data_IF_393076567827
#
_entry.id   IF_393076567827
#
_cell.length_a   1.000
_cell.length_b   1.000
_cell.length_c   1.000
_cell.angle_alpha   90.00
_cell.angle_beta   90.00
_cell.angle_gamma   90.00
#
_symmetry.space_group_name_H-M   'P 1'
#
loop_
_entity.id
_entity.type
_entity.pdbx_description
1 polymer ?
#
# COMPACT_ATOMS: atom_id res chain seq x y z
N UNK A 1 -47.52 37.64 44.48
CA UNK A 1 -47.68 38.71 43.55
C UNK A 1 -46.75 39.94 43.55
N UNK A 2 -45.98 39.53 42.36
CA UNK A 2 -46.10 39.79 40.90
C UNK A 2 -44.80 38.74 40.30
N UNK A 3 -46.19 37.78 39.10
CA UNK A 3 -45.02 37.46 38.02
C UNK A 3 -45.31 38.06 36.96
N UNK A 4 -44.00 38.16 36.40
CA UNK A 4 -44.12 38.39 34.95
C UNK A 4 -42.87 38.86 34.38
N UNK A 5 -42.24 38.23 33.16
CA UNK A 5 -41.57 38.73 32.18
C UNK A 5 -40.01 39.64 32.23
N UNK A 6 -39.47 38.91 31.54
CA UNK A 6 -37.88 40.02 31.22
C UNK A 6 -37.75 38.61 30.06
N UNK A 7 -37.86 38.23 28.95
CA UNK A 7 -36.89 37.78 27.77
C UNK A 7 -36.06 38.48 27.58
N UNK A 8 -34.87 37.71 27.57
CA UNK A 8 -34.15 36.40 26.83
C UNK A 8 -33.40 37.18 25.57
N UNK A 9 -32.71 38.03 25.04
CA UNK A 9 -32.65 38.91 24.45
C UNK A 9 -30.67 38.48 24.24
N UNK A 10 -30.04 38.57 23.56
CA UNK A 10 -28.73 38.26 23.04
C UNK A 10 -28.12 37.29 23.27
N UNK A 11 -27.41 36.55 22.54
CA UNK A 11 -27.04 36.33 21.16
C UNK A 11 -26.03 35.10 20.66
N UNK A 12 -25.62 34.50 19.19
CA UNK A 12 -24.50 34.10 18.42
C UNK A 12 -25.22 33.38 17.99
N UNK A 13 -25.70 33.74 16.64
CA UNK A 13 -24.93 33.06 15.41
C UNK A 13 -25.19 30.95 15.18
N UNK A 14 -26.17 31.10 14.66
CA UNK A 14 -26.24 29.47 14.30
C UNK A 14 -26.66 29.45 12.80
N UNK A 15 -25.68 29.93 11.63
CA UNK A 15 -26.20 29.74 10.01
C UNK A 15 -26.21 28.39 9.79
N UNK A 16 -26.99 27.84 9.45
CA UNK A 16 -26.49 26.65 8.92
C UNK A 16 -27.19 26.70 7.55
N UNK A 17 -25.84 26.88 6.86
CA UNK A 17 -25.67 26.70 5.58
C UNK A 17 -25.06 25.95 4.94
N UNK A 18 -24.99 24.66 3.97
CA UNK A 18 -24.31 23.71 3.55
C UNK A 18 -22.76 23.64 2.88
N UNK A 19 -22.14 22.63 2.63
CA UNK A 19 -20.44 22.97 2.55
C UNK A 19 -20.28 23.34 1.08
N UNK A 20 -20.22 24.50 1.26
CA UNK A 20 -19.59 25.20 -0.06
C UNK A 20 -17.73 24.92 0.29
N UNK A 21 -17.15 23.94 -0.34
CA UNK A 21 -15.87 23.58 -0.96
C UNK A 21 -15.67 24.39 -2.33
N UNK A 22 -15.44 25.05 -1.40
CA UNK A 22 -14.57 26.10 -3.21
C UNK A 22 -13.15 26.51 -2.76
N UNK A 23 -12.38 25.24 -2.09
CA UNK A 23 -11.13 24.78 -2.31
C UNK A 23 -10.55 25.58 -4.24
N UNK A 24 -9.95 26.31 -3.79
CA UNK A 24 -9.10 27.31 -4.97
C UNK A 24 -8.35 26.33 -5.52
N UNK A 25 -8.69 25.94 -6.98
CA UNK A 25 -7.13 25.44 -7.65
C UNK A 25 -6.12 26.08 -8.04
N UNK A 26 -5.24 26.67 -7.06
CA UNK A 26 -3.77 26.86 -7.73
C UNK A 26 -2.84 26.97 -6.79
N UNK A 27 -2.48 26.06 -6.60
CA UNK A 27 -1.58 26.05 -5.01
C UNK A 27 -0.75 23.75 -5.40
N UNK A 28 -1.78 23.36 -6.43
CA UNK A 28 -1.57 21.87 -6.90
C UNK A 28 -0.54 21.88 -8.18
N UNK A 29 0.02 22.90 -8.81
CA UNK A 29 0.61 22.76 -10.15
C UNK A 29 2.12 22.87 -10.08
N UNK A 30 2.95 22.98 -8.99
CA UNK A 30 4.33 23.12 -8.95
C UNK A 30 5.12 21.72 -8.10
N UNK A 31 4.08 20.99 -7.90
CA UNK A 31 4.79 19.54 -7.32
C UNK A 31 4.49 18.73 -8.41
N UNK A 32 3.86 18.74 -9.48
CA UNK A 32 3.44 18.23 -10.65
C UNK A 32 4.72 18.44 -11.64
N UNK A 33 5.46 19.40 -11.40
CA UNK A 33 6.55 20.34 -12.12
C UNK A 33 7.82 19.13 -11.80
N UNK A 34 7.97 18.69 -10.58
CA UNK A 34 9.18 17.93 -10.31
C UNK A 34 9.34 16.51 -10.44
N UNK A 35 7.93 16.21 -10.55
CA UNK A 35 7.96 14.66 -10.57
C UNK A 35 7.92 14.62 -12.57
N UNK A 36 6.84 15.37 -13.31
CA UNK A 36 7.63 15.23 -14.38
C UNK A 36 8.96 15.64 -15.64
N UNK A 37 10.07 16.04 -14.21
CA UNK A 37 11.46 16.43 -14.06
C UNK A 37 12.20 15.49 -14.07
N UNK A 38 11.47 14.21 -13.24
CA UNK A 38 11.87 12.78 -12.64
C UNK A 38 11.37 11.55 -13.69
N UNK A 39 10.86 12.24 -14.64
CA UNK A 39 10.12 10.98 -15.70
C UNK A 39 11.03 11.20 -16.71
N UNK A 40 11.44 12.77 -17.48
CA UNK A 40 12.07 12.31 -18.29
C UNK A 40 13.90 11.98 -18.40
N UNK A 41 14.02 11.96 -17.06
CA UNK A 41 15.38 11.73 -16.83
C UNK A 41 15.36 9.89 -17.24
N UNK A 42 14.10 9.30 -16.99
CA UNK A 42 14.16 7.66 -17.35
C UNK A 42 13.51 7.61 -18.33
N UNK A 43 13.58 8.45 -19.41
CA UNK A 43 12.88 7.93 -20.97
C UNK A 43 14.21 7.97 -21.35
N UNK A 44 15.42 9.33 -21.04
CA UNK A 44 16.47 9.06 -21.73
C UNK A 44 17.51 7.86 -21.35
N UNK A 45 17.13 7.09 -20.84
CA UNK A 45 18.34 5.54 -20.97
C UNK A 45 17.16 4.37 -21.89
N UNK A 46 16.15 4.43 -22.05
CA UNK A 46 15.21 3.47 -22.41
C UNK A 46 15.21 3.65 -23.83
N UNK A 47 15.95 4.43 -24.47
CA UNK A 47 15.98 4.50 -26.12
C UNK A 47 17.05 2.99 -26.76
N UNK A 48 16.49 2.18 -27.64
CA UNK A 48 17.28 1.08 -27.85
C UNK A 48 18.51 1.10 -28.79
N UNK A 49 18.72 2.66 -29.49
CA UNK A 49 19.36 2.63 -30.16
C UNK A 49 20.98 3.31 -29.57
N UNK A 50 21.60 3.47 -28.72
CA UNK A 50 22.86 3.78 -28.50
C UNK A 50 23.55 2.55 -27.82
N UNK A 51 22.97 1.42 -27.38
CA UNK A 51 23.84 0.29 -26.69
C UNK A 51 24.34 -0.78 -27.75
N UNK A 52 23.90 0.06 -29.01
CA UNK A 52 24.83 -1.66 -30.18
C UNK A 52 26.07 -1.25 -30.67
N UNK A 53 26.73 0.45 -30.76
CA UNK A 53 27.74 0.52 -31.13
C UNK A 53 29.20 1.08 -30.89
N UNK A 54 29.40 0.21 -29.55
CA UNK A 54 30.75 0.62 -28.65
C UNK A 54 31.53 -0.73 -28.17
N UNK A 55 30.85 -2.11 -28.64
CA UNK A 55 31.54 -3.26 -27.48
C UNK A 55 31.73 -4.13 -28.74
N UNK A 56 31.73 -4.32 -30.12
CA UNK A 56 32.18 -4.93 -30.55
C UNK A 56 33.04 -5.12 -31.18
N UNK A 57 34.31 -4.42 -30.77
CA UNK A 57 35.58 -4.57 -31.59
C UNK A 57 36.67 -5.99 -30.89
N UNK A 58 36.20 -6.36 -29.50
CA UNK A 58 37.18 -7.19 -28.67
C UNK A 58 36.54 -8.57 -28.40
N UNK A 59 35.43 -9.01 -29.53
CA UNK A 59 34.80 -10.08 -29.61
C UNK A 59 34.72 -11.16 -30.26
N UNK A 60 35.36 -10.62 -31.81
CA UNK A 60 35.49 -11.46 -32.63
C UNK A 60 36.70 -12.45 -32.67
N UNK A 61 37.16 -13.04 -31.69
CA UNK A 61 38.33 -13.60 -30.98
C UNK A 61 38.19 -15.03 -30.78
N UNK A 62 36.78 -15.28 -30.77
CA UNK A 62 35.99 -16.48 -30.41
C UNK A 62 36.29 -17.11 -31.51
N UNK A 63 37.79 -17.74 -32.03
CA UNK A 63 38.11 -18.38 -33.37
C UNK A 63 37.82 -19.52 -32.93
N UNK A 64 36.46 -19.77 -33.14
CA UNK A 64 36.04 -21.16 -33.80
C UNK A 64 36.60 -22.04 -34.44
N UNK A 65 36.95 -23.48 -34.11
CA UNK A 65 37.83 -24.00 -35.14
C UNK A 65 36.80 -24.10 -36.69
N UNK A 66 37.91 -22.98 -37.21
CA UNK A 66 36.80 -22.97 -39.01
C UNK A 66 37.06 -23.82 -39.56
N UNK A 67 36.52 -25.24 -39.30
CA UNK A 67 36.21 -26.47 -39.89
C UNK A 67 36.05 -26.48 -41.25
N UNK A 68 35.67 -25.54 -41.77
CA UNK A 68 35.76 -25.23 -43.37
C UNK A 68 36.97 -24.86 -44.19
N UNK A 69 37.99 -24.03 -43.03
CA UNK A 69 39.44 -23.99 -43.09
C UNK A 69 40.49 -25.51 -44.01
N UNK A 70 40.15 -26.46 -42.98
CA UNK A 70 40.78 -27.82 -43.29
C UNK A 70 40.88 -27.94 -44.35
N UNK A 71 42.28 -27.67 -45.25
CA UNK A 71 42.02 -28.21 -46.78
C UNK A 71 42.14 -29.59 -47.01
N UNK A 72 40.83 -30.14 -47.32
CA UNK A 72 40.74 -31.68 -47.38
C UNK A 72 39.70 -32.21 -46.86
N UNK A 73 38.51 -31.66 -45.78
CA UNK A 73 37.74 -32.25 -44.93
C UNK A 73 36.34 -32.37 -46.21
N UNK A 74 36.40 -31.77 -47.34
CA UNK A 74 35.10 -31.99 -47.93
C UNK A 74 35.88 -32.40 -49.48
N UNK A 75 36.85 -33.34 -49.45
CA UNK A 75 37.12 -33.49 -50.32
C UNK A 75 37.34 -35.53 -50.70
N UNK A 76 36.60 -36.06 -49.17
CA UNK A 76 36.39 -37.32 -48.88
C UNK A 76 35.17 -37.25 -49.10
N UNK A 77 34.32 -35.97 -49.11
CA UNK A 77 32.66 -35.96 -49.45
C UNK A 77 32.16 -36.17 -50.85
N UNK A 78 33.38 -36.09 -51.65
CA UNK A 78 33.25 -36.26 -53.33
C UNK A 78 32.57 -37.61 -53.87
N UNK A 79 31.92 -38.45 -54.79
CA UNK A 79 31.45 -39.31 -55.30
C UNK A 79 32.72 -39.72 -55.89
N UNK A 80 33.53 -40.66 -55.33
CA UNK A 80 34.62 -41.54 -55.67
C UNK A 80 34.15 -42.22 -57.41
N UNK A 81 34.16 -41.48 -58.58
CA UNK A 81 33.62 -42.22 -59.83
C UNK A 81 34.86 -43.67 -60.10
N UNK A 82 34.42 -44.72 -59.40
CA UNK A 82 35.00 -45.82 -59.68
C UNK A 82 34.82 -46.49 -60.50
N UNK A 83 36.02 -45.99 -61.38
CA UNK A 83 36.06 -47.50 -62.40
C UNK A 83 35.83 -48.79 -62.22
N UNK A 84 35.29 -49.06 -63.13
CA UNK A 84 34.41 -50.59 -62.27
C UNK A 84 35.69 -51.86 -62.03
N UNK A 85 35.60 -52.14 -61.05
CA UNK A 85 35.08 -54.02 -61.24
C UNK A 85 35.03 -54.10 -60.08
N UNK A 86 34.05 -55.21 -60.54
CA UNK A 86 33.23 -56.11 -59.44
C UNK A 86 33.10 -55.85 -57.90
N UNK A 87 31.95 -56.08 -57.67
CA UNK A 87 30.90 -56.83 -56.41
C UNK A 87 29.88 -56.80 -57.07
N UNK A 88 28.82 -57.74 -57.92
CA UNK A 88 27.26 -57.87 -57.54
C UNK A 88 27.22 -58.86 -56.51
N UNK A 89 26.41 -58.67 -55.27
CA UNK A 89 25.91 -59.97 -54.64
C UNK A 89 25.55 -59.25 -53.40
N UNK A 90 25.82 -58.44 -52.84
CA UNK A 90 25.47 -57.78 -51.31
C UNK A 90 24.94 -56.46 -51.09
N UNK A 91 24.85 -55.94 -51.99
CA UNK A 91 24.88 -54.27 -51.69
C UNK A 91 23.39 -53.68 -51.71
N UNK A 92 22.30 -54.52 -51.69
CA UNK A 92 21.26 -54.01 -51.36
C UNK A 92 20.47 -54.12 -49.90
N UNK A 93 21.46 -54.35 -48.79
CA UNK A 93 20.94 -54.33 -47.44
C UNK A 93 22.35 -53.39 -46.74
N UNK A 94 22.99 -52.76 -47.63
CA UNK A 94 24.16 -52.26 -46.80
C UNK A 94 23.40 -50.62 -47.22
N UNK A 95 23.72 -49.84 -46.29
CA UNK A 95 23.28 -48.02 -46.45
C UNK A 95 24.33 -47.54 -47.63
N UNK A 96 24.00 -47.10 -48.13
CA UNK A 96 24.59 -46.05 -49.46
C UNK A 96 25.72 -45.75 -48.64
N UNK A 97 26.97 -45.97 -49.26
CA UNK A 97 27.95 -44.95 -48.62
C UNK A 97 28.11 -43.74 -48.08
N UNK A 98 27.65 -42.74 -49.16
CA UNK A 98 27.20 -41.48 -48.16
C UNK A 98 26.41 -41.39 -46.87
N UNK A 99 24.73 -42.06 -47.15
CA UNK A 99 24.49 -42.13 -45.45
C UNK A 99 25.06 -42.55 -44.42
N UNK A 100 25.82 -43.38 -44.60
CA UNK A 100 26.62 -44.55 -43.65
C UNK A 100 27.63 -42.69 -43.12
N UNK A 101 28.58 -41.78 -44.29
CA UNK A 101 29.05 -41.34 -43.84
C UNK A 101 28.23 -40.24 -43.64
N UNK A 102 27.34 -39.78 -43.39
CA UNK A 102 26.28 -38.76 -42.85
C UNK A 102 26.08 -38.97 -41.46
N UNK A 103 25.57 -40.43 -41.53
CA UNK A 103 25.50 -41.21 -39.68
C UNK A 103 26.26 -40.44 -38.89
N UNK A 104 27.85 -40.95 -39.83
CA UNK A 104 29.29 -40.66 -38.81
C UNK A 104 29.12 -39.47 -38.00
N UNK A 105 29.05 -38.35 -39.25
CA UNK A 105 29.17 -37.12 -39.17
C UNK A 105 28.13 -36.40 -38.26
N UNK A 106 27.16 -36.30 -37.88
CA UNK A 106 26.02 -36.41 -37.21
C UNK A 106 26.51 -37.11 -35.78
N UNK A 107 26.90 -37.81 -35.74
CA UNK A 107 27.38 -38.61 -33.90
C UNK A 107 28.27 -38.34 -34.17
N UNK A 108 29.52 -37.71 -34.51
CA UNK A 108 30.59 -36.53 -34.71
C UNK A 108 30.08 -35.14 -34.36
N UNK A 109 28.98 -34.33 -34.16
CA UNK A 109 28.80 -33.32 -33.98
C UNK A 109 27.66 -33.29 -32.87
N UNK A 110 26.98 -34.65 -32.50
CA UNK A 110 25.96 -34.56 -31.41
C UNK A 110 26.82 -34.98 -30.30
N UNK A 111 28.11 -35.55 -30.42
CA UNK A 111 28.77 -35.72 -29.54
C UNK A 111 29.56 -34.41 -28.94
N UNK A 112 30.10 -33.70 -30.01
CA UNK A 112 30.42 -32.26 -29.64
C UNK A 112 29.88 -31.36 -29.24
N UNK A 113 28.11 -31.54 -29.44
CA UNK A 113 27.12 -30.28 -28.94
C UNK A 113 27.05 -31.58 -27.42
N UNK A 114 27.46 -32.44 -27.43
CA UNK A 114 27.12 -32.79 -25.64
C UNK A 114 28.10 -32.75 -24.99
N UNK A 115 29.77 -32.60 -25.38
CA UNK A 115 30.82 -32.18 -24.20
C UNK A 115 30.64 -30.41 -24.44
N UNK A 116 30.43 -30.06 -25.69
CA UNK A 116 30.13 -28.78 -25.31
C UNK A 116 29.09 -27.98 -23.81
N UNK A 117 28.18 -28.26 -24.80
CA UNK A 117 26.74 -28.36 -23.58
C UNK A 117 26.81 -29.35 -22.63
N UNK A 118 27.81 -29.51 -22.20
CA UNK A 118 27.43 -30.20 -20.90
C UNK A 118 27.85 -29.43 -19.49
N UNK A 119 28.12 -28.50 -20.00
CA UNK A 119 27.80 -27.22 -18.83
C UNK A 119 26.79 -26.21 -19.20
N UNK A 120 26.22 -26.46 -20.58
CA UNK A 120 24.58 -25.50 -20.98
C UNK A 120 23.56 -26.54 -20.92
N UNK A 121 22.64 -25.85 -19.88
CA UNK A 121 21.15 -27.02 -19.63
C UNK A 121 20.20 -25.76 -20.33
N UNK A 122 18.91 -26.57 -21.33
CA UNK A 122 17.99 -26.15 -21.52
C UNK A 122 18.14 -24.96 -22.80
N UNK A 123 17.74 -23.98 -23.10
CA UNK A 123 17.66 -23.61 -24.52
C UNK A 123 18.59 -23.56 -25.49
N UNK A 124 19.97 -23.03 -24.63
CA UNK A 124 21.18 -23.31 -25.16
C UNK A 124 21.68 -24.53 -25.89
N UNK A 125 21.64 -25.68 -24.83
CA UNK A 125 22.04 -26.78 -25.32
C UNK A 125 20.86 -27.28 -27.02
N UNK A 126 19.61 -27.44 -26.87
CA UNK A 126 18.46 -27.76 -27.84
C UNK A 126 19.36 -27.07 -28.87
N UNK A 127 19.57 -25.24 -28.99
CA UNK A 127 20.01 -24.82 -30.38
C UNK A 127 21.24 -25.19 -30.88
N UNK A 128 22.42 -25.90 -30.12
CA UNK A 128 23.37 -26.30 -30.61
C UNK A 128 22.82 -27.98 -31.40
N UNK A 129 21.72 -28.53 -30.75
CA UNK A 129 21.40 -29.83 -31.26
C UNK A 129 21.01 -29.57 -32.79
N UNK A 130 20.17 -28.19 -32.55
CA UNK A 130 19.41 -28.09 -33.71
C UNK A 130 20.52 -27.72 -35.27
N UNK A 131 21.19 -27.06 -34.43
CA UNK A 131 22.10 -26.40 -35.82
C UNK A 131 23.45 -27.49 -36.36
N UNK A 132 23.60 -28.57 -35.28
CA UNK A 132 24.08 -29.97 -35.58
C UNK A 132 23.79 -30.62 -36.85
N UNK A 133 21.77 -30.42 -36.31
CA UNK A 133 21.28 -31.59 -37.53
C UNK A 133 21.48 -30.39 -39.02
N UNK A 134 21.10 -29.07 -38.82
CA UNK A 134 21.44 -28.09 -40.05
C UNK A 134 22.63 -28.41 -40.75
N UNK A 135 24.12 -28.44 -39.87
CA UNK A 135 25.20 -28.59 -40.30
C UNK A 135 25.59 -29.97 -41.31
N UNK A 136 24.65 -30.74 -40.85
CA UNK A 136 24.59 -32.75 -41.55
C UNK A 136 23.93 -32.58 -42.71
N UNK A 137 22.35 -31.86 -41.99
CA UNK A 137 21.48 -31.35 -43.48
C UNK A 137 22.01 -30.67 -45.27
N UNK A 138 22.69 -29.79 -44.31
CA UNK A 138 23.49 -29.26 -45.40
C UNK A 138 24.94 -29.84 -46.28
N UNK A 139 25.44 -30.31 -45.44
CA UNK A 139 26.50 -31.87 -46.23
C UNK A 139 25.69 -32.68 -46.90
N UNK A 140 24.28 -33.08 -46.77
CA UNK A 140 23.32 -34.28 -47.51
C UNK A 140 23.39 -33.28 -48.59
N UNK A 141 22.78 -32.16 -48.52
CA UNK A 141 22.28 -31.36 -49.90
C UNK A 141 23.10 -31.11 -50.72
N UNK A 142 24.69 -30.93 -50.11
CA UNK A 142 25.85 -30.78 -51.21
C UNK A 142 26.55 -31.70 -51.97
N UNK A 143 26.28 -32.95 -51.19
CA UNK A 143 26.28 -34.18 -51.69
C UNK A 143 25.35 -35.09 -53.07
N UNK A 144 24.31 -34.39 -52.63
CA UNK A 144 22.44 -35.04 -53.49
C UNK A 144 22.68 -34.24 -54.30
N UNK A 145 22.97 -34.34 -55.46
CA UNK A 145 22.83 -33.28 -56.75
C UNK A 145 21.37 -33.22 -57.53
N UNK A 146 20.99 -34.90 -57.11
CA UNK A 146 19.54 -35.05 -57.96
C UNK A 146 18.77 -34.64 -57.89
N UNK A 147 18.08 -34.12 -56.36
CA UNK A 147 16.98 -33.67 -56.00
C UNK A 147 16.99 -31.98 -55.46
N UNK A 148 18.48 -31.91 -55.35
CA UNK A 148 18.93 -30.50 -54.83
C UNK A 148 18.11 -29.36 -54.69
N UNK A 149 17.55 -28.92 -55.73
CA UNK A 149 16.25 -27.94 -56.27
C UNK A 149 15.41 -27.84 -55.10
N UNK A 150 14.61 -28.63 -55.14
CA UNK A 150 13.37 -29.43 -54.58
C UNK A 150 14.06 -29.19 -52.82
N UNK A 151 14.91 -29.58 -52.52
CA UNK A 151 15.40 -29.65 -51.23
C UNK A 151 15.83 -28.74 -50.21
N UNK A 152 16.57 -27.74 -51.67
CA UNK A 152 16.73 -26.81 -51.22
C UNK A 152 15.40 -25.64 -50.48
N UNK A 153 14.30 -25.79 -51.56
CA UNK A 153 12.98 -25.08 -51.18
C UNK A 153 12.77 -25.36 -50.17
N UNK A 154 12.04 -26.95 -49.83
CA UNK A 154 12.22 -27.44 -48.76
C UNK A 154 12.72 -26.56 -47.51
N UNK A 155 14.24 -26.83 -47.45
CA UNK A 155 14.65 -26.66 -46.35
C UNK A 155 14.85 -24.82 -46.14
N UNK A 156 14.22 -24.17 -47.00
CA UNK A 156 14.52 -22.47 -46.95
C UNK A 156 12.83 -22.50 -46.09
N UNK A 157 11.89 -23.20 -46.19
CA UNK A 157 10.80 -23.24 -45.70
C UNK A 157 10.61 -23.58 -44.26
N UNK A 158 11.44 -24.46 -44.13
CA UNK A 158 11.70 -24.79 -42.57
C UNK A 158 12.71 -24.14 -41.83
N UNK A 159 13.68 -23.86 -42.40
CA UNK A 159 14.91 -22.66 -41.68
C UNK A 159 13.95 -21.64 -41.51
N UNK A 160 13.13 -20.73 -42.39
CA UNK A 160 12.06 -19.72 -41.71
C UNK A 160 10.95 -20.07 -40.52
N UNK A 161 10.59 -21.15 -40.70
CA UNK A 161 9.27 -21.36 -40.00
C UNK A 161 10.17 -21.76 -38.06
N UNK A 162 11.93 -22.05 -38.57
CA UNK A 162 12.50 -22.14 -37.06
C UNK A 162 12.64 -20.94 -36.91
N UNK A 163 13.39 -19.82 -37.54
CA UNK A 163 13.65 -18.93 -37.41
C UNK A 163 12.87 -18.08 -36.39
N UNK A 164 11.84 -17.89 -37.13
CA UNK A 164 10.33 -17.53 -36.60
C UNK A 164 9.60 -18.51 -35.02
N UNK A 165 9.90 -19.20 -34.89
CA UNK A 165 9.99 -19.95 -33.86
C UNK A 165 11.03 -19.61 -32.55
N UNK A 166 12.34 -19.62 -33.09
CA UNK A 166 13.20 -18.77 -32.05
C UNK A 166 12.93 -17.43 -31.94
N UNK A 167 12.60 -16.74 -32.56
CA UNK A 167 12.16 -15.35 -31.97
C UNK A 167 11.14 -15.13 -31.19
N UNK A 168 10.21 -16.44 -31.45
CA UNK A 168 8.71 -16.18 -30.37
C UNK A 168 9.10 -16.51 -29.19
N UNK A 169 10.37 -17.29 -28.86
CA UNK A 169 10.70 -17.94 -27.36
C UNK A 169 11.57 -16.94 -27.15
N UNK A 170 12.33 -16.06 -27.65
CA UNK A 170 13.17 -15.21 -26.91
C UNK A 170 12.22 -14.13 -27.07
N UNK A 171 10.82 -13.76 -27.48
CA UNK A 171 9.83 -12.77 -27.30
C UNK A 171 9.58 -13.28 -25.92
N UNK A 172 9.13 -15.33 -25.55
CA UNK A 172 8.46 -15.48 -24.63
C UNK A 172 9.56 -14.53 -23.19
N UNK A 173 10.57 -15.15 -23.51
CA UNK A 173 11.72 -15.21 -22.15
C UNK A 173 11.83 -13.79 -21.87
N UNK A 174 11.90 -13.04 -22.91
CA UNK A 174 11.70 -11.39 -22.50
C UNK A 174 10.80 -11.34 -21.65
N UNK A 175 9.34 -11.35 -22.44
CA UNK A 175 8.14 -10.77 -21.74
C UNK A 175 8.31 -11.49 -20.46
N UNK A 176 8.67 -12.75 -20.18
CA UNK A 176 8.39 -13.45 -18.73
C UNK A 176 9.34 -12.50 -17.96
N UNK A 177 10.99 -12.35 -18.54
CA UNK A 177 11.76 -11.73 -17.73
C UNK A 177 11.18 -9.86 -17.04
N UNK A 178 10.47 -9.91 -18.27
CA UNK A 178 9.58 -8.15 -17.62
C UNK A 178 8.47 -8.53 -16.71
N UNK A 179 7.69 -9.27 -16.98
CA UNK A 179 6.77 -9.61 -15.90
C UNK A 179 6.84 -9.93 -14.47
N UNK A 180 8.37 -10.34 -14.43
CA UNK A 180 9.01 -10.94 -13.23
C UNK A 180 8.97 -9.52 -12.52
N UNK A 181 9.81 -8.76 -13.24
CA UNK A 181 10.57 -7.53 -12.63
C UNK A 181 9.36 -6.50 -12.42
N UNK A 182 8.08 -6.71 -13.42
CA UNK A 182 6.81 -5.73 -12.96
C UNK A 182 6.20 -6.18 -11.68
N UNK A 183 5.80 -7.46 -11.24
CA UNK A 183 5.69 -8.21 -10.46
C UNK A 183 6.15 -7.60 -8.91
N UNK A 184 7.76 -7.94 -9.08
CA UNK A 184 8.23 -7.73 -7.94
C UNK A 184 7.73 -6.17 -7.48
N UNK A 185 8.36 -4.70 -8.34
CA UNK A 185 7.72 -3.66 -8.50
C UNK A 185 6.69 -3.38 -7.67
N UNK A 186 5.80 -3.96 -8.50
CA UNK A 186 4.13 -4.08 -7.23
C UNK A 186 4.01 -4.72 -6.06
N UNK A 187 4.82 -5.47 -5.71
CA UNK A 187 5.02 -6.04 -4.77
C UNK A 187 5.63 -5.20 -3.60
N UNK A 188 6.71 -4.28 -4.08
CA UNK A 188 8.01 -3.71 -3.38
C UNK A 188 6.83 -2.17 -2.90
N UNK A 189 5.91 -1.84 -4.11
CA UNK A 189 5.04 -0.47 -3.67
C UNK A 189 4.11 -0.89 -2.83
N UNK A 190 3.20 -2.16 -2.72
CA UNK A 190 2.13 -2.33 -2.22
C UNK A 190 2.63 -2.39 -0.53
N UNK A 191 4.15 -3.13 -0.52
CA UNK A 191 4.57 -3.27 1.35
C UNK A 191 4.49 -2.11 1.76
N UNK A 192 5.60 -0.71 0.67
CA UNK A 192 5.74 0.27 1.18
C UNK A 192 4.33 1.01 1.37
N UNK A 193 2.94 0.91 0.87
CA UNK A 193 1.82 1.71 0.87
C UNK A 193 1.01 0.78 2.13
N UNK A 194 1.15 -0.40 2.27
CA UNK A 194 0.77 -1.18 4.04
C UNK A 194 1.85 -0.25 4.64
N UNK A 195 3.12 -0.26 4.86
CA UNK A 195 4.03 0.40 5.96
C UNK A 195 3.56 1.86 6.16
N UNK A 196 3.16 2.63 4.95
CA UNK A 196 2.75 3.97 5.28
C UNK A 196 0.93 3.60 6.18
N UNK A 197 -0.11 3.11 5.42
CA UNK A 197 -1.24 2.74 6.07
C UNK A 197 -0.85 2.58 7.70
N UNK A 198 -0.18 2.07 8.19
CA UNK A 198 0.19 1.07 9.21
C UNK A 198 0.75 2.53 10.03
N UNK A 199 1.49 3.35 9.64
CA UNK A 199 1.83 4.41 10.30
C UNK A 199 1.20 5.50 10.62
N UNK A 200 0.30 5.61 9.67
CA UNK A 200 -0.55 6.45 10.28
C UNK A 200 -1.86 6.25 11.10
N UNK A 201 -2.36 5.11 10.99
CA UNK A 201 -2.77 4.00 11.83
C UNK A 201 -2.72 4.49 13.25
N UNK A 202 -1.39 4.19 13.28
CA UNK A 202 -0.80 4.33 14.85
C UNK A 202 -0.57 5.42 15.16
N UNK A 203 -0.66 6.90 14.38
CA UNK A 203 -0.23 8.29 14.79
C UNK A 203 -1.43 8.54 15.20
N UNK A 204 -2.69 8.07 14.32
CA UNK A 204 -4.09 8.12 14.74
C UNK A 204 -4.31 7.81 15.92
N UNK A 205 -3.77 6.56 16.07
CA UNK A 205 -4.46 6.12 17.27
C UNK A 205 -3.93 6.83 18.53
N UNK A 206 -2.95 7.30 18.57
CA UNK A 206 -1.67 7.89 19.52
C UNK A 206 -2.59 9.23 20.08
N UNK A 207 -2.75 10.00 18.84
CA UNK A 207 -4.08 11.30 18.95
C UNK A 207 -4.98 11.13 19.45
N UNK A 208 -5.77 9.71 18.88
CA UNK A 208 -7.17 9.88 20.25
C UNK A 208 -6.37 9.31 21.44
N UNK A 209 -5.94 8.40 21.92
CA UNK A 209 -5.59 8.09 23.58
C UNK A 209 -4.70 8.90 23.97
N UNK A 210 -4.00 10.10 23.56
CA UNK A 210 -4.04 11.59 24.17
C UNK A 210 -4.85 12.56 24.24
N UNK A 211 -5.98 12.44 23.44
CA UNK A 211 -7.27 13.17 23.60
C UNK A 211 -7.92 12.56 24.80
N UNK A 212 -8.32 11.53 24.30
CA UNK A 212 -8.83 10.77 25.68
C UNK A 212 -8.68 10.85 26.65
N UNK A 213 -7.18 10.86 27.04
CA UNK A 213 -6.55 11.23 28.40
C UNK A 213 -6.62 12.65 28.77
N UNK A 214 -6.87 13.36 28.01
CA UNK A 214 -7.12 14.88 28.08
C UNK A 214 -8.76 15.06 28.44
N UNK A 215 -9.58 14.56 27.77
CA UNK A 215 -10.46 14.85 28.73
C UNK A 215 -11.03 13.80 29.72
N UNK A 216 -10.38 13.08 30.33
CA UNK A 216 -10.26 12.22 31.55
C UNK A 216 -9.81 13.03 32.47
N UNK A 217 -8.89 13.82 32.46
CA UNK A 217 -7.92 15.03 33.03
C UNK A 217 -9.20 15.84 33.30
N UNK A 218 -9.94 16.54 32.45
CA UNK A 218 -10.98 17.38 32.23
C UNK A 218 -11.80 17.34 33.11
N UNK A 219 -12.54 15.92 32.85
CA UNK A 219 -13.67 15.21 33.60
C UNK A 219 -13.33 14.92 35.13
N UNK A 220 -11.65 14.68 35.50
CA UNK A 220 -11.37 14.29 36.58
C UNK A 220 -11.52 15.77 37.52
N UNK A 221 -11.23 16.97 36.97
CA UNK A 221 -10.79 17.99 37.44
C UNK A 221 -11.95 18.59 37.72
N UNK A 222 -13.22 18.44 36.97
CA UNK A 222 -14.37 18.91 37.17
C UNK A 222 -15.39 18.02 38.37
N UNK A 223 -15.15 16.93 38.45
CA UNK A 223 -15.82 15.99 39.29
C UNK A 223 -14.92 17.05 40.81
N UNK A 224 -13.35 16.57 41.33
CA UNK A 224 -12.90 17.32 42.23
C UNK A 224 -13.45 18.71 42.41
N UNK A 225 -13.62 19.73 41.55
CA UNK A 225 -14.74 21.06 41.96
C UNK A 225 -15.95 21.14 42.57
N UNK A 226 -16.99 19.64 41.63
CA UNK A 226 -17.91 19.41 42.28
C UNK A 226 -18.11 18.92 43.42
N UNK A 227 -16.90 18.07 44.20
CA UNK A 227 -16.92 17.46 45.84
C UNK A 227 -16.22 19.21 46.52
N UNK A 228 -15.69 19.78 45.87
CA UNK A 228 -15.40 21.10 46.71
C UNK A 228 -16.42 22.04 46.76
N UNK A 229 -17.03 22.05 46.07
CA UNK A 229 -18.51 23.02 45.97
C UNK A 229 -19.51 22.43 46.51
N UNK A 230 -20.05 21.35 46.76
CA UNK A 230 -20.58 20.47 47.51
C UNK A 230 -20.33 20.50 49.23
N UNK A 231 -18.85 20.35 49.39
CA UNK A 231 -18.74 20.55 50.49
C UNK A 231 -18.61 22.17 51.44
N UNK A 232 -18.37 23.14 50.60
CA UNK A 232 -18.80 24.25 50.85
C UNK A 232 -20.42 24.62 51.08
N UNK A 233 -21.19 24.17 50.23
CA UNK A 233 -22.44 24.41 50.13
C UNK A 233 -22.96 23.47 51.36
N UNK A 234 -22.77 22.39 52.08
CA UNK A 234 -22.83 21.51 52.94
C UNK A 234 -22.34 22.34 54.48
N UNK A 235 -20.97 22.98 54.84
CA UNK A 235 -20.58 23.93 55.53
C UNK A 235 -21.73 25.06 55.51
N UNK A 236 -21.67 25.82 54.80
CA UNK A 236 -23.04 27.10 54.61
C UNK A 236 -24.75 26.52 55.18
N UNK A 237 -24.62 25.63 54.38
CA UNK A 237 -26.07 24.70 55.13
C UNK A 237 -26.26 24.55 57.11
N UNK A 238 -24.78 24.21 57.17
CA UNK A 238 -24.61 23.86 59.27
C UNK A 238 -24.87 25.04 59.02
N UNK A 239 -23.82 26.00 59.10
CA UNK A 239 -23.74 27.25 59.70
C UNK A 239 -25.53 28.18 59.50
N UNK A 240 -26.07 28.24 58.31
CA UNK A 240 -27.46 28.62 58.10
C UNK A 240 -28.16 28.02 59.51
N UNK A 241 -28.20 26.23 59.56
CA UNK A 241 -29.04 25.78 60.70
C UNK A 241 -28.74 26.13 62.21
N UNK A 242 -27.57 26.45 62.18
CA UNK A 242 -27.05 27.08 63.55
C UNK A 242 -27.25 28.62 63.95
N UNK A 243 -27.46 29.47 62.79
CA UNK A 243 -27.58 31.18 63.04
C UNK A 243 -29.27 30.94 62.64
N UNK A 244 -29.99 29.87 62.38
CA UNK A 244 -31.68 29.37 62.85
C UNK A 244 -32.10 29.50 64.10
N UNK A 245 -31.34 28.73 64.33
CA UNK A 245 -31.28 28.20 66.05
C UNK A 245 -31.43 29.27 67.00
N UNK A 246 -30.05 30.04 66.85
CA UNK A 246 -29.84 30.96 67.51
C UNK A 246 -30.40 32.04 67.47
N UNK A 247 -31.25 32.44 66.25
CA UNK A 247 -32.15 33.67 65.73
C UNK A 247 -33.74 32.70 66.93
N UNK A 248 -33.99 31.90 66.81
CA UNK A 248 -35.11 31.58 67.68
C UNK A 248 -34.70 31.37 69.03
N UNK A 249 -33.63 31.38 69.54
CA UNK A 249 -33.62 31.51 70.98
C UNK A 249 -33.53 32.81 71.30
N UNK A 250 -32.53 33.36 70.53
CA UNK A 250 -33.21 35.29 70.89
C UNK A 250 -34.59 35.70 70.33
N UNK A 251 -35.17 35.01 69.97
CA UNK A 251 -37.01 35.79 69.79
C UNK A 251 -37.68 35.53 70.74
N UNK A 252 -37.03 33.51 71.29
CA UNK A 252 -37.67 33.30 72.57
C UNK A 252 -37.57 33.83 73.86
N UNK A 253 -36.26 34.32 74.08
CA UNK A 253 -35.66 35.44 75.24
C UNK A 253 -36.25 36.80 74.67
N UNK A 254 -36.37 37.38 73.63
CA UNK A 254 -36.95 38.47 73.69
C UNK A 254 -38.54 38.73 73.86
N UNK A 255 -39.02 37.02 73.66
CA UNK A 255 -40.59 37.39 74.44
C UNK A 255 -40.57 37.17 75.33
N UNK A 256 -40.52 36.38 76.11
CA UNK A 256 -39.85 36.27 77.53
C UNK A 256 -39.65 37.77 78.42
N UNK A 257 -38.68 38.31 77.68
CA UNK A 257 -38.22 39.69 78.56
C UNK A 257 -39.47 41.00 78.19
N UNK A 258 -40.09 40.57 77.10
CA UNK A 258 -41.36 41.48 76.82
C UNK A 258 -42.54 41.25 77.78
N UNK A 259 -43.20 39.93 77.93
CA UNK A 259 -43.51 38.97 78.93
C UNK A 259 -43.56 39.77 80.42
N UNK A 260 -42.06 39.39 80.57
CA UNK A 260 -41.48 39.72 82.12
C UNK A 260 -41.79 41.63 82.18
N UNK A 261 -41.49 42.31 81.27
CA UNK A 261 -42.04 44.07 81.22
C UNK A 261 -43.77 44.62 81.28
N UNK A 262 -44.47 43.31 80.57
CA UNK A 262 -45.83 43.51 80.55
C UNK A 262 -46.29 42.96 82.09
N UNK A 263 -45.71 42.20 82.69
CA UNK A 263 -45.90 41.72 83.76
C UNK A 263 -45.89 42.62 85.03
N UNK A 264 -44.45 43.37 85.16
CA UNK A 264 -44.26 44.69 85.72
C UNK A 264 -44.81 45.96 85.23
N UNK A 265 -45.40 46.21 84.34
CA UNK A 265 -45.81 47.36 83.88
C UNK A 265 -46.72 47.43 84.80
N UNK A 266 -47.32 48.92 85.40
CA UNK A 266 -48.27 49.23 85.88
C UNK A 266 -49.66 49.30 85.35
N UNK A 267 -49.89 48.77 84.01
CA UNK A 267 -50.84 49.00 83.43
C UNK A 267 -51.77 47.42 82.81
N UNK A 268 -51.27 46.25 83.47
CA UNK A 268 -51.64 45.30 83.61
C UNK A 268 -52.13 44.46 84.85
N UNK A 269 -52.25 45.71 85.71
CA UNK A 269 -52.33 44.87 86.83
C UNK A 269 -54.25 44.82 87.46
N UNK A 270 -54.56 43.92 87.19
CA UNK A 270 -55.74 43.45 87.02
C UNK A 270 -56.46 44.08 88.57
N UNK A 271 -56.31 44.64 89.42
CA UNK A 271 -56.47 45.65 90.46
C UNK A 271 -56.85 47.13 90.30
N UNK A 272 -56.26 47.51 88.77
CA UNK A 272 -56.26 48.99 88.51
C UNK A 272 -57.79 48.49 87.54
N UNK A 273 -58.19 47.63 86.91
CA UNK A 273 -59.31 47.22 85.75
C UNK A 273 -60.70 47.41 86.80
N UNK A 274 -60.37 46.71 88.16
CA UNK A 274 -61.34 46.16 89.07
C UNK A 274 -61.68 47.34 90.12
N UNK A 275 -60.68 48.72 89.58
CA UNK A 275 -61.13 50.10 89.88
C UNK A 275 -61.90 50.71 89.00
N UNK A 276 -61.52 50.50 87.91
CA UNK A 276 -62.48 51.16 86.85
C UNK A 276 -63.67 50.37 86.85
N UNK A 277 -64.78 49.18 86.78
CA UNK A 277 -65.69 48.30 87.23
C UNK A 277 -66.19 48.03 88.22
N UNK A 278 -65.63 49.07 89.24
CA UNK A 278 -66.51 49.87 90.58
C UNK A 278 -66.93 50.88 90.27
N UNK A 279 -66.78 51.66 89.45
CA UNK A 279 -67.78 53.01 89.38
C UNK A 279 -69.11 52.63 89.20
N UNK A 280 -69.61 53.81 89.97
CA UNK A 280 -71.24 53.50 90.52
C UNK A 280 -71.44 54.38 88.99
N UNK A 281 -72.27 53.40 87.98
CA UNK A 281 -72.84 53.96 86.68
C UNK A 281 -74.17 54.90 87.71
N UNK A 282 -73.67 55.99 87.35
CA UNK A 282 -74.59 57.40 86.69
C UNK A 282 -75.51 57.25 85.43
N UNK A 283 -76.91 56.53 86.03
CA UNK A 283 -77.80 56.51 85.06
C UNK A 283 -78.28 57.63 85.33
N UNK A 284 -78.37 58.80 83.76
CA UNK A 284 -79.02 59.92 83.93
C UNK A 284 -78.52 60.07 82.81
N UNK A 285 -79.47 59.85 81.69
CA UNK A 285 -80.41 61.24 81.00
C UNK A 285 -79.94 62.29 80.79
N UNK A 286 -79.72 62.79 79.49
CA UNK A 286 -80.35 63.21 78.31
C UNK A 286 -80.02 62.97 76.99
#
# INVERSE_FOLDING_TARGET
MDVSKSYGELGAQNELLGPTESTSPRLRTTENKRESVSASKLYRDISPTRVFTMRNKELSLSTLPDLFKQKGGLQSLRPAYLSSNSDEGTDATRAPRLLARLEMLLAEKLNMVNRVGAASKGFAATQMRTDAYRQVFDAFLHSFTTYRAVLMRIKHEYDEALDDALASVYDNVHMRAELSAAEEMMDACVAEAKAKSLEDATIMRQELEDQYRQQEQVALQAEMRCHESEAEIQSRRESIVALKKEAADLIAQNRAIKQKMLENSSWSNPRLLKMYENLPGDSGKT
#
